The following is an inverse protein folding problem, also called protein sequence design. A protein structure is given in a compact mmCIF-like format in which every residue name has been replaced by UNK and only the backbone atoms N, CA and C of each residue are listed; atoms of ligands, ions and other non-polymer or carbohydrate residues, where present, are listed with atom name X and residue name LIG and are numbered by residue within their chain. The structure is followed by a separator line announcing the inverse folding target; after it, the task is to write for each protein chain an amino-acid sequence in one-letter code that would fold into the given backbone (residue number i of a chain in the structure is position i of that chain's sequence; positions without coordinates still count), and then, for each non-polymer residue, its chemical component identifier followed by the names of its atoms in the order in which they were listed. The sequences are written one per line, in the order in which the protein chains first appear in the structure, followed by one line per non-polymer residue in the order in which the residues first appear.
data_IF_224223849713
#
_entry.id   IF_224223849713
#
_cell.length_a   1.000
_cell.length_b   1.000
_cell.length_c   1.000
_cell.angle_alpha   90.00
_cell.angle_beta   90.00
_cell.angle_gamma   90.00
#
_symmetry.space_group_name_H-M   'P 1'
#
loop_
_entity.id
_entity.type
_entity.pdbx_description
1 polymer ?
#
# COMPACT_ATOMS: atom_id res chain seq x y z
N UNK A 1 -2.45 3.91 27.77
CA UNK A 1 -0.92 3.12 27.53
C UNK A 1 -0.19 4.10 28.63
N UNK A 2 -0.13 5.44 27.83
CA UNK A 2 0.66 6.57 28.79
C UNK A 2 1.26 6.04 30.22
N UNK A 3 -0.31 5.90 30.68
CA UNK A 3 -0.51 5.79 32.44
C UNK A 3 -0.15 4.16 32.71
N UNK A 4 0.47 3.48 32.20
CA UNK A 4 0.36 1.99 32.24
C UNK A 4 1.94 1.95 32.29
N UNK A 5 2.54 2.32 30.93
CA UNK A 5 3.70 2.06 30.65
C UNK A 5 5.41 2.58 31.12
N UNK A 6 4.74 4.17 30.75
CA UNK A 6 5.66 5.20 30.74
C UNK A 6 6.39 5.47 30.27
N UNK A 7 7.41 5.99 29.79
CA UNK A 7 8.15 6.49 28.61
C UNK A 7 9.72 6.17 29.27
N UNK A 8 10.11 5.16 28.32
CA UNK A 8 11.43 5.11 28.10
C UNK A 8 12.69 6.03 27.56
N UNK A 9 13.67 6.12 27.61
CA UNK A 9 14.56 6.85 27.06
C UNK A 9 14.89 6.12 25.61
N UNK A 10 15.29 7.58 24.54
CA UNK A 10 15.41 7.29 23.80
C UNK A 10 16.45 6.37 23.35
N UNK A 11 16.28 5.07 22.80
CA UNK A 11 17.52 3.87 22.78
C UNK A 11 17.58 3.38 21.33
N UNK A 12 18.60 3.31 20.47
CA UNK A 12 18.58 2.55 18.98
C UNK A 12 18.53 1.32 19.64
N UNK A 13 17.59 0.58 19.01
CA UNK A 13 16.98 -1.06 19.56
C UNK A 13 17.69 -2.07 18.41
N UNK A 14 18.34 -2.79 19.37
CA UNK A 14 18.99 -4.19 18.31
C UNK A 14 17.76 -5.59 18.90
N UNK A 15 18.54 -6.35 17.71
CA UNK A 15 17.36 -7.82 18.03
C UNK A 15 17.89 -8.34 19.36
N UNK A 16 18.75 -7.98 20.27
CA UNK A 16 19.35 -8.49 21.33
C UNK A 16 18.46 -7.84 22.74
N UNK A 17 17.54 -6.54 22.20
CA UNK A 17 17.02 -5.57 23.29
C UNK A 17 15.29 -6.24 23.22
N UNK A 18 14.96 -7.45 22.24
CA UNK A 18 13.80 -7.81 22.11
C UNK A 18 13.33 -8.93 23.48
N UNK A 19 12.50 -8.94 23.99
CA UNK A 19 12.20 -9.61 24.99
C UNK A 19 12.02 -10.94 24.75
N UNK A 20 12.19 -12.10 25.46
CA UNK A 20 11.91 -13.34 25.10
C UNK A 20 10.43 -13.21 24.69
N UNK A 21 9.49 -12.95 25.16
CA UNK A 21 7.87 -12.47 25.06
C UNK A 21 7.94 -12.00 23.55
N UNK A 22 8.37 -11.37 23.14
CA UNK A 22 8.52 -11.01 21.50
C UNK A 22 8.79 -11.19 20.78
N UNK A 23 9.88 -12.26 21.06
CA UNK A 23 10.42 -13.17 20.01
C UNK A 23 9.44 -14.40 19.81
N UNK A 24 9.17 -14.82 20.92
CA UNK A 24 7.73 -15.86 20.77
C UNK A 24 7.01 -15.44 20.37
N UNK A 25 6.59 -14.08 20.19
CA UNK A 25 5.41 -13.52 19.31
C UNK A 25 5.86 -13.62 17.97
N UNK A 26 7.21 -13.11 17.32
CA UNK A 26 7.10 -12.80 16.08
C UNK A 26 7.59 -14.77 15.47
N UNK A 27 8.16 -15.41 16.19
CA UNK A 27 7.80 -16.88 15.46
C UNK A 27 6.91 -17.49 15.86
N UNK A 28 5.90 -17.10 16.80
CA UNK A 28 4.10 -17.62 16.22
C UNK A 28 4.14 -16.72 15.03
N UNK A 29 4.14 -15.43 15.08
CA UNK A 29 3.48 -14.93 13.83
C UNK A 29 4.06 -15.74 12.29
N UNK A 30 5.08 -15.96 12.36
CA UNK A 30 5.97 -17.08 11.35
C UNK A 30 5.14 -18.12 10.97
N UNK A 31 4.60 -19.02 12.20
CA UNK A 31 4.34 -20.42 12.45
C UNK A 31 2.88 -20.06 11.74
N UNK A 32 2.07 -19.07 12.21
CA UNK A 32 0.45 -18.92 11.78
C UNK A 32 0.68 -18.24 10.19
N UNK A 33 1.58 -17.21 9.62
CA UNK A 33 1.67 -17.42 8.34
C UNK A 33 1.74 -18.37 7.63
N UNK A 34 2.95 -19.24 7.77
CA UNK A 34 3.26 -20.67 7.16
C UNK A 34 1.38 -21.29 7.51
N UNK A 35 0.77 -21.49 8.42
CA UNK A 35 -0.47 -22.31 8.75
C UNK A 35 -1.65 -21.78 7.76
N UNK A 36 -1.36 -20.11 7.46
CA UNK A 36 -2.15 -19.70 6.32
C UNK A 36 -1.87 -19.83 5.35
N UNK A 37 -0.34 -20.50 4.87
CA UNK A 37 -0.52 -20.57 3.23
C UNK A 37 0.70 -19.30 3.00
N UNK A 38 0.74 -17.94 3.72
CA UNK A 38 1.15 -17.16 2.90
C UNK A 38 3.07 -17.22 3.26
N UNK A 39 3.45 -16.27 1.89
CA UNK A 39 4.86 -16.50 1.93
C UNK A 39 5.28 -15.38 3.17
N UNK A 40 4.50 -14.62 3.62
CA UNK A 40 5.18 -13.31 4.25
C UNK A 40 4.35 -13.67 5.76
N UNK A 41 5.34 -12.24 6.59
CA UNK A 41 4.72 -11.71 8.06
C UNK A 41 4.03 -10.76 7.92
N UNK A 42 2.68 -10.32 7.46
CA UNK A 42 2.15 -9.17 7.76
C UNK A 42 1.61 -9.30 9.58
N UNK A 43 1.31 -7.89 9.42
CA UNK A 43 0.57 -7.55 10.54
C UNK A 43 -0.58 -8.00 11.22
N UNK A 44 -1.34 -8.92 10.18
CA UNK A 44 -2.05 -9.68 10.73
C UNK A 44 -1.88 -11.07 11.46
N UNK A 45 -1.02 -11.55 11.42
CA UNK A 45 -0.24 -12.66 11.89
C UNK A 45 0.56 -12.08 13.23
N UNK A 46 1.06 -10.81 13.22
CA UNK A 46 1.42 -10.54 14.36
C UNK A 46 0.75 -10.43 15.49
N UNK A 47 -0.70 -9.68 14.78
CA UNK A 47 -2.28 -9.56 15.88
C UNK A 47 -2.77 -10.95 16.39
N UNK A 48 -2.33 -12.04 15.30
CA UNK A 48 -2.87 -13.27 15.89
C UNK A 48 -2.02 -14.00 16.96
N UNK A 49 -0.58 -13.64 16.71
CA UNK A 49 0.23 -14.14 17.54
C UNK A 49 0.12 -13.44 19.00
N UNK A 50 -0.06 -12.16 19.27
CA UNK A 50 0.31 -11.51 20.23
C UNK A 50 -1.17 -11.80 21.16
N UNK A 51 -2.63 -12.33 20.58
CA UNK A 51 -3.82 -12.33 21.32
C UNK A 51 -3.54 -13.65 21.64
N UNK A 52 -2.94 -15.08 20.87
CA UNK A 52 -3.08 -15.78 21.57
C UNK A 52 -2.09 -15.95 22.17
N UNK A 53 -0.89 -15.42 22.44
CA UNK A 53 -0.42 -15.27 23.48
C UNK A 53 -0.96 -14.88 24.77
N UNK A 54 -1.98 -13.82 24.94
CA UNK A 54 -3.04 -14.08 26.00
C UNK A 54 -2.52 -13.20 27.19
N UNK A 55 -1.38 -12.89 27.56
CA UNK A 55 -0.93 -12.21 28.78
C UNK A 55 -0.11 -10.80 28.39
N UNK A 56 -0.22 -10.28 27.02
CA UNK A 56 0.32 -8.92 26.54
C UNK A 56 -0.15 -8.13 27.21
N UNK A 57 0.68 -6.74 27.50
CA UNK A 57 -0.14 -5.71 27.88
C UNK A 57 -1.22 -4.56 26.79
N UNK A 58 -1.24 -5.52 25.55
CA UNK A 58 -1.76 -5.34 24.10
C UNK A 58 -3.15 -6.12 24.83
N UNK A 59 -3.31 -7.23 25.17
CA UNK A 59 -4.47 -7.74 25.50
C UNK A 59 -5.11 -7.23 26.55
N UNK A 60 -4.19 -7.10 27.50
CA UNK A 60 -4.91 -5.98 28.75
C UNK A 60 -5.53 -5.12 28.45
N UNK A 61 -4.79 -3.94 27.75
CA UNK A 61 -5.65 -2.65 27.03
C UNK A 61 -6.75 -2.93 26.19
N UNK A 62 -6.60 -4.02 25.47
CA UNK A 62 -8.35 -4.32 24.72
C UNK A 62 -9.23 -4.34 25.59
N UNK A 63 -8.85 -5.37 26.71
CA UNK A 63 -9.87 -5.73 27.53
C UNK A 63 -10.25 -4.29 28.72
N UNK A 64 -9.51 -3.80 29.07
CA UNK A 64 -9.82 -2.16 29.42
C UNK A 64 -10.75 -1.38 28.43
N UNK A 65 -10.61 -1.61 27.58
CA UNK A 65 -11.25 -0.72 26.12
C UNK A 65 -12.77 -1.61 26.52
N UNK A 66 -12.73 -2.61 26.91
CA UNK A 66 -14.32 -3.23 26.50
C UNK A 66 -14.80 -4.23 25.02
N UNK A 67 -12.89 -4.08 24.57
CA UNK A 67 -12.90 -5.06 23.40
C UNK A 67 -12.42 -6.49 23.54
N UNK A 68 -13.15 -7.51 23.31
CA UNK A 68 -13.11 -9.18 23.37
C UNK A 68 -11.92 -9.55 22.24
N UNK A 69 -10.78 -9.64 23.14
CA UNK A 69 -9.63 -10.23 22.15
C UNK A 69 -9.85 -11.79 21.19
N UNK A 70 -10.88 -12.34 22.06
CA UNK A 70 -11.23 -13.51 21.41
C UNK A 70 -12.73 -13.40 20.31
N UNK A 71 -13.11 -12.36 19.83
CA UNK A 71 -13.79 -11.44 19.19
C UNK A 71 -13.06 -11.48 18.19
N UNK A 72 -12.42 -10.40 17.74
CA UNK A 72 -11.31 -9.73 16.94
C UNK A 72 -10.19 -11.19 16.30
N UNK A 73 -9.89 -12.11 17.05
CA UNK A 73 -9.35 -13.40 17.02
C UNK A 73 -10.08 -14.27 15.89
N UNK A 74 -11.35 -14.22 16.36
CA UNK A 74 -12.28 -14.63 15.34
C UNK A 74 -12.62 -13.73 14.46
N UNK A 75 -13.14 -12.94 14.00
CA UNK A 75 -13.00 -11.85 12.89
C UNK A 75 -11.59 -12.02 11.96
N UNK A 76 -10.41 -12.12 12.00
CA UNK A 76 -9.09 -12.23 11.67
C UNK A 76 -8.65 -13.38 11.11
N UNK A 77 -9.53 -14.61 12.05
CA UNK A 77 -9.83 -15.88 11.24
C UNK A 77 -10.88 -15.91 9.89
N UNK A 78 -11.68 -15.15 10.27
CA UNK A 78 -12.91 -15.29 9.39
C UNK A 78 -12.20 -14.38 8.13
N UNK A 79 -11.95 -13.60 8.09
CA UNK A 79 -11.34 -12.47 7.18
C UNK A 79 -10.01 -12.86 6.18
N UNK A 80 -9.61 -13.62 6.86
CA UNK A 80 -7.37 -13.90 6.22
C UNK A 80 -7.69 -15.65 6.28
N UNK A 81 -8.33 -16.52 7.34
CA UNK A 81 -8.52 -18.00 7.30
C UNK A 81 -9.28 -18.39 5.67
N UNK A 82 -10.06 -17.88 4.89
CA UNK A 82 -10.44 -18.20 4.06
C UNK A 82 -10.12 -18.36 2.68
N UNK A 83 -8.66 -17.49 2.61
CA UNK A 83 -7.91 -17.64 2.05
C UNK A 83 -6.88 -18.91 1.56
N UNK A 84 -7.77 -20.26 2.70
CA UNK A 84 -6.65 -20.93 2.15
C UNK A 84 -7.08 -22.37 1.77
N UNK A 85 -7.35 -21.93 1.09
CA UNK A 85 -8.66 -22.62 -0.26
C UNK A 85 -8.49 -22.38 -1.55
N UNK A 86 -7.30 -23.33 -2.45
CA UNK A 86 -7.14 -23.33 -3.48
C UNK A 86 -7.29 -22.07 -4.28
N UNK A 87 -6.59 -21.37 -5.00
CA UNK A 87 -6.32 -20.58 -5.80
C UNK A 87 -5.05 -20.41 -6.74
N UNK A 88 -5.49 -21.47 -7.32
CA UNK A 88 -4.66 -21.45 -8.57
C UNK A 88 -5.35 -21.19 -9.61
N UNK A 89 -6.41 -19.90 -9.74
CA UNK A 89 -7.11 -19.47 -10.36
C UNK A 89 -7.01 -17.98 -11.13
N UNK A 90 -7.62 -18.18 -11.94
CA UNK A 90 -7.51 -16.64 -12.80
C UNK A 90 -7.89 -15.50 -12.41
N UNK A 91 -7.46 -14.28 -12.24
CA UNK A 91 -8.19 -13.45 -11.67
C UNK A 91 -9.86 -13.20 -12.35
N UNK A 92 -10.78 -13.42 -11.26
CA UNK A 92 -12.07 -13.34 -11.60
C UNK A 92 -12.27 -11.94 -11.80
N UNK A 93 -12.84 -11.88 -13.03
CA UNK A 93 -13.38 -10.34 -13.86
C UNK A 93 -14.49 -10.44 -13.35
N UNK A 94 -13.86 -9.33 -12.05
CA UNK A 94 -15.25 -8.07 -11.14
C UNK A 94 -16.13 -7.48 -13.26
N UNK A 95 -16.81 -7.84 -13.37
CA UNK A 95 -17.63 -7.54 -14.20
C UNK A 95 -17.67 -6.24 -13.90
N UNK A 96 -17.06 -5.27 -14.72
CA UNK A 96 -17.03 -3.72 -15.28
C UNK A 96 -18.57 -3.39 -15.48
N UNK A 97 -18.91 -2.60 -14.28
CA UNK A 97 -19.48 -1.03 -15.06
C UNK A 97 -18.83 -0.33 -15.82
N UNK A 98 -19.47 -0.41 -17.57
CA UNK A 98 -19.10 0.11 -18.44
C UNK A 98 -17.99 0.74 -18.89
N UNK A 99 -17.28 0.64 -20.47
CA UNK A 99 -16.66 1.33 -20.92
C UNK A 99 -14.81 1.95 -20.18
N UNK A 100 -14.77 1.29 -19.59
CA UNK A 100 -12.95 1.39 -18.84
C UNK A 100 -12.10 0.55 -19.64
N UNK A 101 -11.15 1.50 -20.41
CA UNK A 101 -10.08 0.82 -21.38
C UNK A 101 -9.38 -0.10 -20.74
N UNK A 102 -9.17 -1.16 -21.39
CA UNK A 102 -8.27 -2.32 -20.94
C UNK A 102 -6.72 -1.93 -20.71
N UNK A 103 -6.01 -1.83 -19.27
CA UNK A 103 -5.15 -1.69 -18.94
C UNK A 103 -4.05 -2.81 -18.06
N UNK A 104 -3.72 -4.03 -18.88
CA UNK A 104 -3.18 -5.63 -18.46
C UNK A 104 -1.82 -5.11 -17.22
N UNK A 105 -1.03 -4.28 -18.11
CA UNK A 105 0.53 -3.99 -17.17
C UNK A 105 -0.26 -3.24 -15.61
N UNK A 106 -1.07 -2.49 -15.76
CA UNK A 106 -1.60 -1.76 -14.56
C UNK A 106 -2.32 -2.53 -13.72
N UNK A 107 -2.84 -3.25 -14.43
CA UNK A 107 -3.49 -4.38 -13.17
C UNK A 107 -2.90 -5.49 -13.04
N UNK A 108 -1.54 -5.41 -13.51
CA UNK A 108 -0.91 -6.76 -12.97
C UNK A 108 0.24 -6.15 -12.13
N UNK A 109 0.88 -4.81 -12.11
CA UNK A 109 1.40 -4.05 -11.54
C UNK A 109 1.63 -3.04 -10.41
N UNK A 110 0.14 -2.47 -10.84
CA UNK A 110 -0.75 -1.27 -10.05
C UNK A 110 -1.44 -2.21 -9.28
N UNK A 111 -1.91 -0.70 -8.41
CA UNK A 111 -3.21 -1.14 -6.87
C UNK A 111 -3.80 0.29 -7.23
N UNK A 112 -5.00 0.24 -7.88
CA UNK A 112 -6.25 1.40 -7.77
C UNK A 112 -6.70 1.60 -6.64
N UNK A 113 -5.68 2.40 -6.09
CA UNK A 113 -6.23 3.27 -4.73
C UNK A 113 -7.79 3.57 -4.79
N UNK A 114 -8.12 4.36 -6.08
CA UNK A 114 -9.74 4.34 -5.97
C UNK A 114 -10.84 3.28 -5.74
N UNK A 115 -10.52 2.08 -6.34
CA UNK A 115 -11.80 1.07 -5.97
C UNK A 115 -11.27 0.96 -4.76
N UNK A 116 -9.81 0.35 -3.87
CA UNK A 116 -9.81 0.69 -2.91
C UNK A 116 -10.58 1.54 -1.78
N UNK A 117 -10.54 2.89 -2.50
CA UNK A 117 -11.43 3.94 -1.38
C UNK A 117 -12.73 3.72 -1.37
N UNK A 118 -13.37 3.30 -2.74
CA UNK A 118 -15.02 3.04 -2.78
C UNK A 118 -15.23 1.69 -2.58
N UNK A 119 -14.56 0.69 -1.88
CA UNK A 119 -14.31 -0.39 -1.26
C UNK A 119 -14.35 -0.32 0.20
N UNK A 120 -14.31 0.85 0.84
CA UNK A 120 -13.78 1.60 2.27
C UNK A 120 -12.67 0.71 2.69
N UNK A 121 -11.72 0.21 1.83
CA UNK A 121 -10.27 -0.24 2.33
C UNK A 121 -9.63 0.95 2.33
N UNK A 122 -9.38 1.83 2.52
CA UNK A 122 -8.58 3.10 3.00
C UNK A 122 -8.74 3.47 4.03
N UNK A 123 -7.87 4.03 4.96
CA UNK A 123 -8.57 5.02 6.44
C UNK A 123 -8.53 6.34 6.08
N UNK A 124 -9.18 6.79 7.06
CA UNK A 124 -9.17 8.32 6.92
C UNK A 124 -7.78 9.39 6.85
N UNK A 125 -7.96 9.86 5.94
CA UNK A 125 -6.34 10.63 5.99
C UNK A 125 -6.56 11.25 6.98
N UNK A 126 -5.92 12.32 7.93
CA UNK A 126 -6.04 12.99 9.00
C UNK A 126 -5.02 14.26 9.15
N UNK A 127 -4.98 15.41 9.20
CA UNK A 127 -4.75 16.56 8.67
C UNK A 127 -3.60 16.88 7.93
N UNK A 128 -3.90 16.13 6.43
CA UNK A 128 -3.39 16.36 5.16
C UNK A 128 -4.15 17.29 4.44
N UNK A 129 -4.90 17.96 5.05
CA UNK A 129 -6.03 18.21 3.73
C UNK A 129 -5.71 19.45 3.00
N UNK A 130 -4.71 20.46 3.24
CA UNK A 130 -3.99 21.29 2.82
C UNK A 130 -3.27 20.88 1.35
N UNK A 131 -2.14 19.96 2.00
CA UNK A 131 -1.79 19.07 0.68
C UNK A 131 -2.38 18.69 -0.63
N UNK A 132 -3.72 18.02 -0.11
CA UNK A 132 -4.27 17.14 -0.84
C UNK A 132 -4.89 18.31 -1.96
N UNK A 133 -5.62 19.41 -0.96
CA UNK A 133 -5.86 20.28 -1.95
C UNK A 133 -5.04 21.14 -2.84
N UNK A 134 -3.96 21.21 -2.48
CA UNK A 134 -2.53 21.82 -3.38
C UNK A 134 -2.27 20.73 -4.53
N UNK A 135 -2.13 19.58 -4.08
CA UNK A 135 -2.48 18.23 -5.53
C UNK A 135 -3.41 18.73 -6.41
N UNK A 136 -4.79 18.76 -6.04
CA UNK A 136 -6.20 18.93 -6.75
C UNK A 136 -5.68 20.02 -7.63
N UNK A 137 -4.86 21.15 -7.04
CA UNK A 137 -5.01 22.27 -7.45
C UNK A 137 -3.81 22.24 -8.78
N UNK A 138 -3.01 21.35 -8.40
CA UNK A 138 -1.97 21.33 -9.87
C UNK A 138 -2.44 20.66 -10.65
N UNK A 139 -2.90 19.23 -9.97
CA UNK A 139 -3.82 18.12 -10.91
C UNK A 139 -4.67 19.12 -12.03
N UNK A 140 -5.19 20.20 -11.72
CA UNK A 140 -6.14 20.54 -12.26
C UNK A 140 -5.94 21.65 -13.49
N UNK A 141 -4.59 22.26 -13.69
CA UNK A 141 -4.02 22.83 -14.35
C UNK A 141 -4.01 22.36 -15.73
N UNK A 142 -3.77 23.65 -16.81
CA UNK A 142 -3.35 22.64 -18.41
C UNK A 142 -2.28 22.35 -18.36
N UNK A 143 -1.24 22.81 -18.03
CA UNK A 143 0.42 22.67 -18.17
C UNK A 143 0.63 22.53 -16.83
N UNK A 144 2.18 21.68 -16.49
CA UNK A 144 2.72 21.53 -15.74
C UNK A 144 1.63 21.22 -14.22
N UNK A 145 1.37 20.02 -14.83
CA UNK A 145 -0.37 18.99 -13.74
C UNK A 145 0.62 17.72 -13.07
N UNK A 146 2.03 17.89 -12.86
CA UNK A 146 2.27 16.94 -12.21
C UNK A 146 3.02 17.53 -11.11
N UNK A 147 2.43 17.11 -10.12
CA UNK A 147 2.77 16.96 -8.80
C UNK A 147 3.78 16.10 -8.23
N UNK A 148 4.80 16.93 -7.79
CA UNK A 148 6.48 16.05 -7.02
C UNK A 148 6.03 16.26 -5.57
N UNK A 149 5.87 15.26 -4.45
CA UNK A 149 5.51 15.49 -3.39
C UNK A 149 7.28 14.97 -2.39
N UNK A 150 7.62 16.19 -1.96
CA UNK A 150 8.72 16.29 -1.04
C UNK A 150 8.96 16.02 0.12
N UNK A 151 9.69 14.84 0.83
CA UNK A 151 9.92 14.76 2.33
C UNK A 151 10.44 13.98 2.95
N UNK A 152 11.13 13.88 3.71
CA UNK A 152 11.26 12.54 4.49
C UNK A 152 10.29 11.20 4.40
N UNK A 153 11.21 10.14 4.86
CA UNK A 153 10.49 8.83 4.91
C UNK A 153 9.67 9.19 5.73
N UNK A 154 8.32 8.38 5.56
CA UNK A 154 7.68 8.20 6.81
C UNK A 154 6.78 9.24 7.54
N UNK A 155 6.67 10.92 6.21
CA UNK A 155 6.02 12.16 6.86
C UNK A 155 4.32 11.56 6.41
N UNK A 156 4.53 10.68 5.65
CA UNK A 156 2.70 10.62 4.52
C UNK A 156 2.51 10.97 3.21
N UNK A 157 3.55 10.78 2.71
CA UNK A 157 3.69 11.21 1.39
C UNK A 157 2.77 10.43 0.36
N UNK A 158 2.25 9.07 0.59
CA UNK A 158 1.69 8.15 0.62
C UNK A 158 0.17 8.23 1.04
N UNK A 159 0.07 8.57 1.92
CA UNK A 159 -1.68 9.06 2.57
C UNK A 159 -2.29 10.33 1.57
N UNK A 160 -1.26 10.95 1.04
CA UNK A 160 -1.46 12.09 0.56
C UNK A 160 -2.82 11.65 -1.04
N UNK A 161 -2.05 10.61 -1.83
CA UNK A 161 -2.35 9.84 -2.80
C UNK A 161 -3.78 9.12 -2.05
N UNK A 162 -3.96 8.66 -1.13
CA UNK A 162 -4.84 8.02 -0.45
C UNK A 162 -5.94 8.72 -0.02
N UNK A 163 -5.39 9.62 0.44
CA UNK A 163 -6.54 10.93 0.48
C UNK A 163 -7.37 11.98 -0.54
N UNK A 164 -6.32 11.88 -1.70
CA UNK A 164 -7.18 12.61 -2.69
C UNK A 164 -7.45 11.22 -3.81
N UNK A 165 -7.66 9.87 -3.82
CA UNK A 165 -8.38 8.98 -3.95
C UNK A 165 -9.57 9.15 -3.14
N UNK A 166 -9.65 9.18 -1.81
CA UNK A 166 -11.10 9.35 -1.11
C UNK A 166 -11.91 10.17 -1.70
N UNK A 167 -11.21 11.56 -2.40
CA UNK A 167 -11.94 12.71 -2.50
C UNK A 167 -12.25 12.46 -3.94
N UNK A 168 -11.89 11.66 -4.70
CA UNK A 168 -12.46 11.38 -5.74
C UNK A 168 -13.73 10.01 -6.10
N UNK A 169 -13.35 8.80 -5.35
CA UNK A 169 -13.95 8.35 -5.04
C UNK A 169 -15.64 8.92 -4.58
N UNK A 170 -15.36 9.62 -3.22
CA UNK A 170 -16.67 10.48 -2.91
C UNK A 170 -17.64 12.03 -4.05
N UNK A 171 -16.83 12.07 -4.64
CA UNK A 171 -16.65 13.10 -5.90
C UNK A 171 -16.21 14.28 -5.30
N UNK A 172 -15.50 14.47 -4.24
CA UNK A 172 -15.66 16.20 -3.50
C UNK A 172 -14.20 16.45 -4.26
N UNK A 173 -14.17 16.43 -5.55
CA UNK A 173 -13.27 16.92 -6.53
C UNK A 173 -13.92 17.77 -7.14
N UNK A 174 -12.70 18.65 -8.33
CA UNK A 174 -13.69 19.12 -9.30
C UNK A 174 -13.71 18.76 -10.77
N UNK A 175 -14.63 18.84 -11.42
CA UNK A 175 -15.21 18.09 -12.35
C UNK A 175 -14.31 17.76 -13.75
N UNK A 176 -12.82 18.16 -13.63
CA UNK A 176 -11.82 17.61 -14.65
C UNK A 176 -11.28 16.40 -13.75
N UNK A 177 -11.33 16.14 -12.89
CA UNK A 177 -10.64 15.12 -11.66
C UNK A 177 -12.06 14.02 -11.53
N UNK A 178 -13.14 14.32 -11.49
CA UNK A 178 -14.39 13.76 -11.62
C UNK A 178 -14.11 12.15 -12.47
N UNK A 179 -14.40 10.58 -12.07
CA UNK A 179 -14.36 9.79 -12.44
C UNK A 179 -13.19 9.10 -13.11
N UNK A 180 -12.09 9.90 -12.48
CA UNK A 180 -10.16 9.54 -12.81
C UNK A 180 -9.95 8.65 -11.61
N UNK A 181 -9.24 7.95 -12.25
CA UNK A 181 -8.77 6.48 -10.99
C UNK A 181 -7.53 6.88 -11.05
N UNK A 182 -7.26 6.86 -9.71
CA UNK A 182 -5.39 6.85 -9.18
C UNK A 182 -5.08 5.70 -8.91
N UNK A 183 -3.63 5.48 -9.84
CA UNK A 183 -2.95 3.98 -9.65
C UNK A 183 -1.82 4.00 -8.96
N UNK A 184 -1.40 3.37 -7.92
CA UNK A 184 0.11 3.57 -7.47
C UNK A 184 0.63 2.52 -8.07
N UNK A 185 1.47 2.93 -8.94
CA UNK A 185 2.40 1.78 -9.70
C UNK A 185 3.83 1.28 -8.29
N UNK A 186 3.83 -0.15 -8.46
CA UNK A 186 4.73 -1.48 -7.54
C UNK A 186 6.21 -1.19 -8.48
N UNK A 187 6.63 -0.34 -8.62
CA UNK A 187 8.03 -0.52 -8.79
C UNK A 187 9.11 -1.57 -8.27
N UNK A 188 8.73 -2.14 -7.30
CA UNK A 188 9.77 -3.11 -6.76
C UNK A 188 9.61 -4.55 -7.56
N UNK A 189 7.91 -4.56 -7.29
CA UNK A 189 7.11 -5.72 -8.48
C UNK A 189 7.87 -5.90 -9.64
N UNK A 190 7.95 -4.91 -10.09
CA UNK A 190 8.18 -4.77 -11.74
C UNK A 190 9.73 -5.24 -12.08
N UNK A 191 10.74 -5.04 -11.09
CA UNK A 191 11.96 -5.28 -11.26
C UNK A 191 11.98 -6.36 -10.58
N UNK A 192 11.07 -7.48 -9.82
CA UNK A 192 11.19 -8.94 -9.29
C UNK A 192 11.06 -9.31 -10.51
N UNK A 193 11.59 -10.81 -10.93
CA UNK A 193 11.69 -11.55 -12.00
C UNK A 193 11.96 -11.39 -13.25
N UNK A 194 12.69 -10.29 -13.44
CA UNK A 194 12.85 -9.58 -14.81
C UNK A 194 14.83 -10.42 -14.60
N UNK A 195 14.99 -10.81 -15.64
CA UNK A 195 16.49 -11.29 -15.63
C UNK A 195 17.25 -10.33 -16.66
N UNK A 196 16.72 -9.37 -17.13
CA UNK A 196 17.37 -8.73 -18.01
C UNK A 196 16.81 -7.34 -17.85
N UNK A 197 17.72 -6.24 -17.60
CA UNK A 197 17.19 -4.67 -17.43
C UNK A 197 16.33 -4.22 -18.45
N UNK A 198 16.45 -4.17 -19.50
CA UNK A 198 15.29 -4.05 -20.59
C UNK A 198 14.32 -4.49 -20.58
N UNK A 199 14.09 -5.71 -19.70
CA UNK A 199 12.63 -6.13 -19.29
C UNK A 199 11.71 -4.97 -18.31
N UNK A 200 12.25 -4.48 -17.70
CA UNK A 200 12.09 -3.76 -16.48
C UNK A 200 11.76 -2.15 -17.48
N UNK A 201 12.76 -1.78 -18.00
CA UNK A 201 12.29 -0.60 -19.02
C UNK A 201 11.42 -0.95 -20.29
N UNK A 202 10.89 -2.16 -20.64
CA UNK A 202 9.57 -2.20 -21.39
C UNK A 202 8.22 -2.09 -20.32
N UNK A 203 8.07 -2.93 -19.48
CA UNK A 203 7.17 -2.63 -18.29
C UNK A 203 6.88 -1.60 -18.16
N UNK A 204 7.59 -0.41 -17.55
CA UNK A 204 7.76 0.80 -17.37
C UNK A 204 6.85 1.34 -18.34
N UNK A 205 7.57 1.02 -19.67
CA UNK A 205 7.37 2.43 -20.94
C UNK A 205 5.44 1.61 -21.12
N UNK A 206 5.25 0.23 -21.18
CA UNK A 206 3.94 -0.41 -21.14
C UNK A 206 3.20 0.23 -20.72
N UNK A 207 3.71 0.69 -19.05
CA UNK A 207 2.60 0.76 -17.94
C UNK A 207 2.35 2.46 -18.78
N UNK A 208 3.30 2.77 -19.23
CA UNK A 208 2.65 4.52 -19.40
C UNK A 208 2.37 4.98 -20.66
N UNK A 209 2.23 4.11 -21.62
CA UNK A 209 1.44 3.73 -22.95
C UNK A 209 -0.02 3.83 -22.11
N UNK A 210 -0.36 2.57 -21.52
CA UNK A 210 -1.22 2.01 -21.39
C UNK A 210 -2.31 3.40 -20.20
N UNK A 211 -1.78 4.06 -19.38
CA UNK A 211 -2.17 5.51 -18.56
C UNK A 211 -2.51 6.58 -19.79
N UNK A 212 -1.56 6.76 -20.96
CA UNK A 212 -2.07 7.46 -21.66
C UNK A 212 -2.90 7.53 -22.89
N UNK A 213 -3.64 6.15 -23.36
CA UNK A 213 -4.23 5.47 -23.91
C UNK A 213 -5.73 5.53 -23.39
N UNK A 214 -5.48 5.37 -22.13
CA UNK A 214 -6.68 5.21 -21.05
C UNK A 214 -7.26 6.62 -20.87
N UNK A 215 -6.52 7.68 -20.51
CA UNK A 215 -6.74 8.90 -20.40
C UNK A 215 -7.95 9.11 -18.98
N UNK A 216 -7.58 8.07 -18.39
CA UNK A 216 -8.56 8.39 -16.95
C UNK A 216 -8.03 8.04 -15.78
N UNK A 217 -6.68 7.63 -15.73
CA UNK A 217 -5.72 7.43 -14.88
C UNK A 217 -4.42 8.42 -14.93
N UNK A 218 -4.56 8.59 -13.72
CA UNK A 218 -3.71 9.72 -12.54
C UNK A 218 -2.32 8.39 -12.31
N UNK A 219 -1.56 8.24 -12.73
CA UNK A 219 0.08 7.04 -12.09
C UNK A 219 0.49 7.94 -10.95
N UNK A 220 0.22 7.35 -10.22
CA UNK A 220 0.93 7.51 -8.32
C UNK A 220 2.49 6.47 -8.01
N UNK A 221 3.53 7.07 -8.48
CA UNK A 221 4.87 6.49 -8.25
C UNK A 221 5.19 6.90 -7.25
N UNK A 222 5.79 6.49 -6.29
CA UNK A 222 6.31 6.17 -4.53
C UNK A 222 7.56 5.99 -4.89
N UNK A 223 8.58 7.04 -4.20
CA UNK A 223 9.85 6.59 -4.35
C UNK A 223 10.76 6.28 -5.68
N UNK A 224 10.25 7.80 -6.59
CA UNK A 224 10.65 7.70 -7.86
C UNK A 224 12.17 8.30 -8.22
N UNK A 225 12.91 8.18 -6.67
CA UNK A 225 14.00 8.06 -6.84
C UNK A 225 15.33 6.65 -7.20
N UNK A 226 14.14 5.69 -7.09
CA UNK A 226 14.32 3.70 -7.37
C UNK A 226 14.55 4.10 -8.86
N UNK A 227 14.00 4.47 -10.07
CA UNK A 227 13.77 4.72 -11.42
C UNK A 227 15.30 4.98 -11.43
N UNK A 228 15.61 6.86 -11.01
CA UNK A 228 17.01 6.93 -11.29
C UNK A 228 17.89 6.00 -10.85
N UNK A 229 18.19 5.36 -9.56
CA UNK A 229 19.34 4.86 -9.52
C UNK A 229 19.47 2.93 -10.16
N UNK A 230 18.03 2.63 -10.62
CA UNK A 230 18.02 1.53 -11.37
C UNK A 230 19.54 1.63 -12.86
N UNK A 231 19.68 3.07 -12.99
CA UNK A 231 20.76 3.11 -14.24
C UNK A 231 22.36 3.45 -14.17
N UNK A 232 22.74 3.15 -13.02
CA UNK A 232 24.21 3.44 -13.18
C UNK A 232 25.21 2.95 -13.56
N UNK A 233 24.60 2.08 -14.36
CA UNK A 233 26.20 1.14 -15.41
C UNK A 233 26.21 2.04 -16.99
N UNK A 234 27.35 2.42 -17.09
CA UNK A 234 27.87 3.13 -18.38
C UNK A 234 27.31 2.45 -19.50
N UNK A 235 26.13 3.58 -20.09
CA UNK A 235 25.96 3.28 -21.52
C UNK A 235 24.14 2.85 -21.40
N UNK A 236 23.51 2.90 -20.03
CA UNK A 236 22.00 2.82 -20.20
C UNK A 236 21.63 3.97 -20.26
N UNK A 237 20.01 3.69 -21.08
CA UNK A 237 19.10 5.04 -21.06
C UNK A 237 18.55 4.95 -19.71
N UNK A 238 18.56 5.84 -19.37
CA UNK A 238 18.06 6.47 -17.20
C UNK A 238 16.48 6.25 -17.76
N UNK A 239 15.77 5.43 -17.04
CA UNK A 239 14.20 4.95 -16.85
C UNK A 239 13.68 6.35 -16.72
N UNK A 240 13.94 7.52 -16.27
CA UNK A 240 14.12 9.12 -15.94
C UNK A 240 12.87 9.64 -16.92
N UNK A 241 14.43 9.36 -18.06
CA UNK A 241 13.75 9.59 -19.59
C UNK A 241 12.89 8.96 -20.14
N UNK A 242 12.02 8.08 -19.59
CA UNK A 242 10.54 7.30 -20.23
C UNK A 242 9.58 8.21 -19.67
N UNK A 243 9.39 8.87 -18.69
CA UNK A 243 8.90 9.42 -18.04
C UNK A 243 7.93 11.20 -18.71
#
# INVERSE_FOLDING_TARGET
VRNSIGFGVPTVLTPGDFTPRCKNIIESAMIQARDMGHNYVGTEHLLIAMIKEGSSAATAVMTRLGVSPQEILQELLKAFGSASGKDSGKPETVKKPGGRTDTPTLNQYGRDLTSFAAAGRIDPVIGRQKEIERVIQILSRRTKNNPCLIGEPGVGKTAIAEGLALKIATGEVPELLKGKRIVSLDLTGMVAGTKYRGDFEERVKSAIEEVSKAGDVILFIDELHTLIGAGSAEGAVDAANIL
#
